data_IF_255082548502
#
_entry.id   IF_255082548502
#
_cell.length_a   1.000
_cell.length_b   1.000
_cell.length_c   1.000
_cell.angle_alpha   90.00
_cell.angle_beta   90.00
_cell.angle_gamma   90.00
#
_symmetry.space_group_name_H-M   'P 1'
#
loop_
_entity.id
_entity.type
_entity.pdbx_description
1 polymer ?
#
# COMPACT_ATOMS: atom_id res chain seq x y z
N UNK A 1 19.00 -3.09 -9.92
CA UNK A 1 17.20 -3.47 -9.48
C UNK A 1 16.45 -1.96 -9.86
N UNK A 2 15.43 -2.11 -10.37
CA UNK A 2 14.51 -0.83 -10.45
C UNK A 2 13.83 -0.74 -9.72
N UNK A 3 13.70 0.37 -8.56
CA UNK A 3 12.48 -0.04 -7.29
C UNK A 3 11.36 0.97 -8.04
N UNK A 4 10.17 0.71 -7.67
CA UNK A 4 8.89 1.98 -7.72
C UNK A 4 8.14 1.97 -6.17
N UNK A 5 7.90 3.67 -5.76
CA UNK A 5 7.76 3.80 -5.00
C UNK A 5 6.49 4.89 -5.32
N UNK A 6 5.03 4.20 -4.85
CA UNK A 6 3.53 4.76 -5.08
C UNK A 6 3.46 6.03 -4.05
N UNK A 7 3.24 6.54 -4.07
CA UNK A 7 2.84 7.61 -3.49
C UNK A 7 1.25 8.41 -3.38
N UNK A 8 0.40 8.43 -2.56
CA UNK A 8 -0.63 9.42 -2.83
C UNK A 8 -1.27 9.45 -1.32
N UNK A 9 -2.42 10.62 -1.03
CA UNK A 9 -3.71 10.26 -0.43
C UNK A 9 -4.42 9.44 -1.08
N UNK A 10 -5.19 9.40 0.54
CA UNK A 10 -6.66 8.26 0.20
C UNK A 10 -7.76 8.34 -0.80
N UNK A 11 -8.12 7.27 -2.08
CA UNK A 11 -8.85 7.66 -2.88
C UNK A 11 -8.25 8.18 -3.86
N UNK A 12 -6.50 8.52 -4.19
CA UNK A 12 -6.22 8.88 -5.13
C UNK A 12 -5.81 7.50 -6.45
N UNK A 13 -6.13 6.55 -6.15
CA UNK A 13 -5.68 5.25 -7.27
C UNK A 13 -4.29 4.32 -6.84
N UNK A 14 -3.82 4.97 -5.75
CA UNK A 14 -2.15 4.27 -5.68
C UNK A 14 -2.23 2.78 -5.73
N UNK A 15 -4.30 2.04 -4.96
CA UNK A 15 -3.86 1.10 -4.97
C UNK A 15 -4.33 0.32 -6.48
N UNK A 16 -5.22 1.01 -7.53
CA UNK A 16 -4.87 0.73 -8.61
C UNK A 16 -3.65 0.55 -9.51
N UNK A 17 -2.72 1.33 -9.14
CA UNK A 17 -1.08 1.67 -9.50
C UNK A 17 -0.38 0.06 -9.02
N UNK A 18 -0.69 0.49 -7.62
CA UNK A 18 0.05 -0.97 -7.19
C UNK A 18 -0.57 -2.58 -7.83
N UNK A 19 -1.90 -2.70 -7.45
CA UNK A 19 -2.16 -3.69 -8.12
C UNK A 19 -2.15 -3.78 -9.83
N UNK A 20 -2.08 -3.10 -10.87
CA UNK A 20 -1.22 -3.08 -11.72
C UNK A 20 0.26 -3.45 -12.11
N UNK A 21 0.98 -2.96 -10.92
CA UNK A 21 2.40 -3.58 -11.10
C UNK A 21 2.84 -4.95 -10.40
N UNK A 22 1.82 -5.47 -9.41
CA UNK A 22 1.67 -6.31 -9.41
C UNK A 22 1.66 -7.19 -9.99
N UNK A 23 0.42 -7.38 -11.12
CA UNK A 23 0.03 -7.64 -12.43
C UNK A 23 1.46 -7.78 -13.24
N UNK A 24 1.85 -7.22 -13.27
CA UNK A 24 2.94 -6.81 -14.32
C UNK A 24 4.38 -7.66 -13.84
N UNK A 25 4.28 -8.33 -12.27
CA UNK A 25 5.00 -9.41 -11.91
C UNK A 25 6.06 -8.32 -11.55
N UNK A 26 5.70 -7.01 -10.75
CA UNK A 26 6.60 -7.06 -9.52
C UNK A 26 6.57 -7.47 -8.50
N UNK A 27 7.92 -7.61 -7.37
CA UNK A 27 7.97 -7.80 -6.09
C UNK A 27 6.93 -6.89 -5.40
N UNK A 28 6.19 -7.21 -4.65
CA UNK A 28 5.12 -6.40 -3.46
C UNK A 28 5.75 -6.84 -1.96
N UNK A 29 6.40 -7.39 -1.69
CA UNK A 29 6.37 -8.29 -0.71
C UNK A 29 6.03 -9.69 -0.56
N UNK A 30 5.81 -10.19 0.91
CA UNK A 30 5.89 -11.83 1.14
C UNK A 30 4.45 -11.66 2.02
N UNK A 31 4.09 -10.46 2.84
CA UNK A 31 2.96 -10.79 3.82
C UNK A 31 1.64 -9.26 3.38
N UNK A 32 0.85 -9.68 2.62
CA UNK A 32 -0.05 -8.50 2.34
C UNK A 32 -1.07 -8.63 3.36
N UNK A 33 -1.93 -7.36 3.60
CA UNK A 33 -2.85 -7.03 4.03
C UNK A 33 -4.11 -8.15 3.22
N UNK A 34 -4.76 -8.57 4.47
CA UNK A 34 -6.14 -9.55 3.62
C UNK A 34 -6.74 -8.95 2.95
N UNK A 35 -7.97 -9.46 2.25
CA UNK A 35 -9.22 -8.48 1.80
C UNK A 35 -10.16 -8.53 2.76
N UNK A 36 -11.28 -7.65 2.34
CA UNK A 36 -11.65 -7.03 3.44
C UNK A 36 -13.41 -7.02 2.84
N UNK A 37 -14.23 -6.54 3.52
CA UNK A 37 -16.08 -6.51 2.74
C UNK A 37 -15.73 -5.42 1.81
N UNK A 38 -14.97 -4.09 2.57
CA UNK A 38 -15.12 -2.85 1.76
C UNK A 38 -13.84 -2.94 0.76
N UNK A 39 -12.95 -3.95 0.63
CA UNK A 39 -11.77 -4.19 -0.39
C UNK A 39 -11.69 -5.52 -0.59
N UNK A 40 -12.57 -5.94 -1.97
CA UNK A 40 -12.74 -7.62 -1.44
C UNK A 40 -11.54 -7.86 -2.33
N UNK A 41 -10.87 -6.84 -2.96
CA UNK A 41 -9.71 -7.02 -4.23
C UNK A 41 -8.07 -6.97 -2.98
N UNK A 42 -8.46 -6.94 -1.60
CA UNK A 42 -7.03 -7.60 -0.81
C UNK A 42 -6.51 -5.87 -1.07
N UNK A 43 -5.39 -5.54 -0.11
CA UNK A 43 -4.32 -4.53 -0.23
C UNK A 43 -2.76 -5.16 -1.31
N UNK A 44 -2.38 -4.13 -2.05
CA UNK A 44 -1.17 -5.05 -2.93
C UNK A 44 -0.20 -4.56 -1.75
N UNK A 45 0.16 -3.89 -0.65
CA UNK A 45 1.16 -3.33 -0.03
C UNK A 45 1.31 -4.68 0.78
N UNK A 46 2.67 -4.97 1.64
CA UNK A 46 3.15 -5.85 2.44
C UNK A 46 3.09 -5.27 3.82
N UNK A 47 2.43 -5.44 4.99
CA UNK A 47 2.65 -5.56 6.02
C UNK A 47 3.35 -4.69 6.17
N UNK A 48 4.81 -4.60 6.41
CA UNK A 48 6.31 -3.95 6.71
C UNK A 48 5.84 -3.00 6.21
N UNK A 49 5.77 -2.52 5.15
CA UNK A 49 5.47 -0.94 4.14
C UNK A 49 4.24 0.07 4.70
N UNK A 50 3.06 -0.59 4.88
CA UNK A 50 2.03 -0.09 5.87
C UNK A 50 2.36 0.24 7.13
N UNK A 51 3.03 -0.15 7.66
CA UNK A 51 3.41 0.32 9.14
C UNK A 51 4.85 1.22 9.28
N UNK A 52 5.62 1.31 8.47
CA UNK A 52 6.23 2.52 8.09
C UNK A 52 5.61 3.45 7.74
N UNK A 53 4.42 3.38 6.82
CA UNK A 53 3.75 4.38 6.22
C UNK A 53 3.00 4.88 7.65
N UNK A 54 2.30 4.04 8.22
CA UNK A 54 1.64 4.62 9.53
C UNK A 54 2.62 5.48 10.98
N UNK A 55 3.85 4.68 10.39
CA UNK A 55 4.91 5.34 11.84
C UNK A 55 5.48 6.96 11.25
N UNK A 56 5.38 7.03 9.65
CA UNK A 56 5.89 8.28 9.41
C UNK A 56 4.35 9.16 9.51
N UNK A 57 3.01 9.00 9.09
CA UNK A 57 1.77 9.43 8.86
C UNK A 57 1.52 9.97 10.80
N UNK A 58 1.76 9.55 11.45
CA UNK A 58 1.71 9.55 13.33
C UNK A 58 2.62 10.61 13.58
N UNK A 59 3.41 11.13 13.12
CA UNK A 59 4.50 12.11 13.45
C UNK A 59 3.56 13.63 13.14
N UNK A 60 3.13 13.62 11.89
CA UNK A 60 2.55 15.05 11.34
C UNK A 60 0.58 14.90 11.12
N UNK A 61 0.26 13.90 11.26
CA UNK A 61 -1.29 14.01 11.59
C UNK A 61 -1.96 14.36 12.87
N UNK A 62 -2.43 15.18 13.50
CA UNK A 62 -2.94 15.93 14.50
C UNK A 62 -3.31 14.46 14.98
N UNK A 63 -3.76 14.49 16.64
CA UNK A 63 -3.84 13.50 17.39
C UNK A 63 -5.42 13.97 17.21
N UNK A 64 -6.11 12.64 16.36
CA UNK A 64 -7.57 12.96 16.63
C UNK A 64 -8.63 12.32 17.85
#
# INVERSE_FOLDING_TARGET
MRNVLILGSGRSGTSMVAGTLAKAGYFMGTQFVPPRESNPKGFFEDHEINDINEAILKKVVPHR
#
